data_IF_593496172899
#
_entry.id   IF_593496172899
#
_cell.length_a   1.000
_cell.length_b   1.000
_cell.length_c   1.000
_cell.angle_alpha   90.00
_cell.angle_beta   90.00
_cell.angle_gamma   90.00
#
_symmetry.space_group_name_H-M   'P 1'
#
loop_
_entity.id
_entity.type
_entity.pdbx_description
1 polymer ?
#
# COMPACT_ATOMS: atom_id res chain seq x y z
N UNK A 1 6.22 8.77 22.21
CA UNK A 1 4.98 8.21 21.99
C UNK A 1 4.50 7.72 20.11
N UNK A 2 4.30 6.50 19.84
CA UNK A 2 3.56 6.60 18.14
C UNK A 2 2.85 8.03 18.47
N UNK A 3 2.43 8.37 17.53
CA UNK A 3 1.79 9.52 17.14
C UNK A 3 0.64 9.59 18.15
N UNK A 4 0.24 10.80 19.24
CA UNK A 4 -1.16 10.94 20.37
C UNK A 4 -2.45 10.48 18.87
N UNK A 5 -2.67 9.17 19.35
CA UNK A 5 -3.98 8.48 18.59
C UNK A 5 -5.12 9.15 19.49
N UNK A 6 -5.59 9.91 18.16
CA UNK A 6 -7.39 10.13 18.48
C UNK A 6 -8.70 9.17 19.07
N UNK A 7 -7.97 7.60 19.15
CA UNK A 7 -9.00 6.53 18.95
C UNK A 7 -9.83 6.46 18.04
N UNK A 8 -9.98 6.95 17.15
CA UNK A 8 -10.60 6.91 15.92
C UNK A 8 -9.52 6.56 14.63
N UNK A 9 -9.70 5.11 14.29
CA UNK A 9 -8.62 4.80 13.76
C UNK A 9 -8.18 5.60 12.25
N UNK A 10 -9.09 5.93 11.30
CA UNK A 10 -9.42 6.45 10.05
C UNK A 10 -8.83 7.81 10.49
N UNK A 11 -9.08 8.66 11.10
CA UNK A 11 -8.25 10.17 11.67
C UNK A 11 -6.63 9.76 11.84
N UNK A 12 -6.03 8.29 12.74
CA UNK A 12 -4.86 8.63 13.07
C UNK A 12 -4.21 7.93 11.47
N UNK A 13 -4.87 7.19 10.75
CA UNK A 13 -4.48 6.52 9.54
C UNK A 13 -4.46 7.82 8.80
N UNK A 14 -5.45 9.32 8.20
CA UNK A 14 -5.69 10.37 7.41
C UNK A 14 -3.68 10.89 8.33
N UNK A 15 -3.99 10.95 9.51
CA UNK A 15 -2.81 12.30 10.21
C UNK A 15 -1.40 11.03 9.93
N UNK A 16 -1.29 9.77 9.91
CA UNK A 16 -0.33 9.26 9.68
C UNK A 16 0.23 8.92 8.20
N UNK A 17 -0.67 9.40 7.01
CA UNK A 17 -0.35 9.30 5.79
C UNK A 17 -0.23 10.43 5.37
N UNK A 18 -1.26 11.26 4.93
CA UNK A 18 -1.85 12.67 4.93
C UNK A 18 -0.98 13.67 5.50
N UNK A 19 -1.06 13.21 6.80
CA UNK A 19 -0.43 14.25 7.89
C UNK A 19 0.98 14.26 7.54
N UNK A 20 1.68 12.91 7.59
CA UNK A 20 3.24 13.13 7.34
C UNK A 20 3.95 13.38 5.59
N UNK A 21 2.69 13.77 4.89
CA UNK A 21 2.94 13.77 3.85
C UNK A 21 2.74 15.50 3.19
N UNK A 22 1.92 16.00 3.61
CA UNK A 22 1.89 17.45 4.41
C UNK A 22 2.96 17.96 4.77
N UNK A 23 3.32 17.64 6.02
CA UNK A 23 4.26 18.10 7.11
C UNK A 23 5.86 17.51 6.31
N UNK A 24 5.98 17.20 5.84
CA UNK A 24 7.12 16.96 4.80
C UNK A 24 7.26 17.68 4.05
N UNK A 25 6.24 17.80 2.82
CA UNK A 25 6.16 18.76 1.82
C UNK A 25 6.41 20.22 2.67
N UNK A 26 5.94 20.82 3.36
CA UNK A 26 6.21 21.86 3.64
C UNK A 26 7.31 22.22 4.62
N UNK A 27 7.49 21.52 5.27
CA UNK A 27 9.23 21.70 5.78
C UNK A 27 10.42 21.28 4.81
N UNK A 28 10.18 20.75 3.70
CA UNK A 28 10.80 20.82 2.26
C UNK A 28 11.21 22.25 1.96
N UNK A 29 10.03 22.41 1.57
CA UNK A 29 9.49 24.29 0.95
C UNK A 29 9.76 25.18 1.76
N UNK A 30 9.80 25.01 3.38
CA UNK A 30 10.86 26.06 3.87
C UNK A 30 11.98 26.14 4.23
N UNK A 31 12.92 25.24 3.60
CA UNK A 31 14.15 24.30 4.09
C UNK A 31 14.43 24.27 4.96
N UNK A 32 13.56 23.41 5.90
CA UNK A 32 14.01 22.57 6.47
C UNK A 32 15.12 22.00 6.28
N UNK A 33 16.35 21.80 7.50
CA UNK A 33 17.66 21.24 7.27
C UNK A 33 17.38 19.81 7.53
N UNK A 34 16.41 19.14 8.19
CA UNK A 34 15.92 17.39 8.32
C UNK A 34 14.58 17.67 8.91
N UNK A 35 14.24 16.32 8.60
CA UNK A 35 12.78 15.56 9.28
C UNK A 35 13.43 14.27 10.28
N UNK A 36 12.52 14.55 11.56
CA UNK A 36 12.81 13.91 12.23
C UNK A 36 11.26 12.50 12.68
N UNK A 37 11.45 11.61 12.25
CA UNK A 37 10.05 10.96 12.19
C UNK A 37 10.71 10.01 13.69
N UNK A 38 9.27 9.63 14.08
CA UNK A 38 9.14 8.86 15.58
C UNK A 38 8.14 7.52 14.71
N UNK A 39 8.82 6.53 15.39
CA UNK A 39 8.20 5.08 14.97
C UNK A 39 8.98 4.39 15.77
N UNK A 40 8.04 3.12 15.83
CA UNK A 40 8.17 1.98 17.17
C UNK A 40 9.03 0.72 16.66
N UNK A 41 10.11 -0.16 17.54
CA UNK A 41 10.21 -1.08 17.33
C UNK A 41 9.14 -2.10 17.48
N UNK A 42 7.73 -1.95 18.03
CA UNK A 42 6.77 -2.69 17.45
C UNK A 42 6.57 -3.69 16.71
N UNK A 43 6.67 -2.64 15.40
CA UNK A 43 6.88 -3.26 13.62
C UNK A 43 7.76 -5.01 14.14
N UNK A 44 8.69 -5.23 14.81
CA UNK A 44 9.37 -6.43 14.99
C UNK A 44 8.51 -7.40 16.05
N UNK A 45 7.80 -7.10 16.51
CA UNK A 45 6.57 -8.02 17.91
C UNK A 45 6.66 -9.78 17.13
N UNK A 46 6.21 -9.65 15.88
CA UNK A 46 6.59 -11.09 14.99
C UNK A 46 7.92 -11.87 15.69
N UNK A 47 8.61 -11.22 15.61
CA UNK A 47 9.97 -12.06 15.44
C UNK A 47 10.39 -12.32 17.02
N UNK A 48 10.56 -13.74 17.44
CA UNK A 48 11.38 -13.95 18.24
C UNK A 48 12.55 -13.17 19.03
N UNK A 49 12.29 -13.62 20.49
CA UNK A 49 13.44 -12.45 21.22
C UNK A 49 14.72 -13.71 20.90
N UNK A 50 14.91 -14.16 20.42
CA UNK A 50 16.39 -15.22 20.10
C UNK A 50 16.56 -14.17 18.83
N UNK A 51 16.12 -13.54 18.34
CA UNK A 51 16.52 -12.87 16.68
C UNK A 51 17.06 -11.69 17.16
N UNK A 52 18.53 -11.38 16.87
CA UNK A 52 19.39 -9.99 16.84
C UNK A 52 18.57 -9.31 16.06
N UNK A 53 17.90 -8.28 16.18
CA UNK A 53 17.03 -7.85 15.48
C UNK A 53 18.01 -6.36 15.17
N UNK A 54 18.78 -5.97 13.80
CA UNK A 54 18.97 -4.90 13.61
C UNK A 54 18.24 -4.03 12.55
N UNK A 55 18.66 -2.63 12.49
CA UNK A 55 18.08 -1.94 11.55
C UNK A 55 17.83 -2.07 9.88
N UNK A 56 18.74 -3.41 9.64
CA UNK A 56 18.57 -4.01 8.54
C UNK A 56 17.28 -4.71 8.67
N UNK A 57 16.70 -5.06 9.25
CA UNK A 57 16.02 -6.33 9.12
C UNK A 57 14.62 -5.90 8.70
N UNK A 58 13.60 -6.47 8.21
CA UNK A 58 12.82 -5.57 7.23
C UNK A 58 11.61 -5.84 8.23
N UNK A 59 10.94 -4.51 8.33
CA UNK A 59 9.87 -4.52 9.52
C UNK A 59 7.95 -5.51 8.86
N UNK A 60 8.20 -5.82 10.04
CA UNK A 60 6.60 -7.04 9.74
C UNK A 60 5.40 -6.31 10.69
N UNK A 61 4.62 -5.02 10.20
CA UNK A 61 3.58 -4.73 10.97
C UNK A 61 2.18 -5.50 10.74
N UNK A 62 1.52 -5.80 11.79
CA UNK A 62 -0.01 -6.19 11.61
C UNK A 62 -0.82 -5.34 10.62
N UNK A 63 -2.12 -5.44 10.85
CA UNK A 63 -2.98 -5.00 10.15
C UNK A 63 -3.49 -3.98 11.30
N UNK A 64 -3.36 -4.06 12.97
CA UNK A 64 -3.48 -3.43 13.56
C UNK A 64 -3.53 -1.82 13.13
N UNK A 65 -4.15 -0.38 13.47
CA UNK A 65 -4.12 0.75 13.47
C UNK A 65 -2.74 1.20 13.69
N UNK A 66 -2.20 0.69 14.85
CA UNK A 66 -1.06 1.44 15.19
C UNK A 66 0.29 1.03 14.67
N UNK A 67 -0.06 -0.12 14.50
CA UNK A 67 1.53 -0.84 13.25
C UNK A 67 1.64 0.02 11.82
N UNK A 68 -0.07 0.29 11.34
CA UNK A 68 -0.14 0.90 9.99
C UNK A 68 0.13 2.35 9.80
N UNK A 69 0.31 2.95 10.58
CA UNK A 69 0.31 4.25 10.99
C UNK A 69 1.78 4.35 11.18
N UNK A 70 2.66 3.48 11.86
CA UNK A 70 3.93 3.58 12.05
C UNK A 70 4.49 3.19 10.48
N UNK A 71 4.24 2.03 10.21
CA UNK A 71 5.22 1.60 8.90
C UNK A 71 4.67 2.35 7.61
N UNK A 72 3.23 3.35 7.33
CA UNK A 72 2.86 4.14 6.44
C UNK A 72 3.26 5.58 6.70
N UNK A 73 3.58 5.83 7.80
CA UNK A 73 4.23 7.01 7.80
C UNK A 73 5.85 6.91 7.82
N UNK A 74 6.25 5.99 7.85
CA UNK A 74 8.02 5.68 7.30
C UNK A 74 7.72 5.19 5.77
N UNK A 75 6.85 4.89 5.22
CA UNK A 75 7.10 4.79 3.99
C UNK A 75 6.69 5.66 2.89
N UNK A 76 5.62 6.48 3.75
CA UNK A 76 5.78 7.95 3.60
C UNK A 76 6.59 8.64 2.81
N UNK A 77 7.28 9.28 4.32
CA UNK A 77 8.27 9.87 4.09
C UNK A 77 9.71 9.63 3.88
N UNK A 78 10.06 8.36 3.85
CA UNK A 78 11.29 7.49 3.17
C UNK A 78 11.29 7.76 1.35
N UNK A 79 9.98 7.76 0.71
CA UNK A 79 9.80 7.89 -0.60
C UNK A 79 9.90 9.62 -0.73
N UNK A 80 9.32 10.19 0.42
CA UNK A 80 9.43 11.61 0.02
C UNK A 80 11.33 12.34 0.09
N UNK A 81 11.81 11.39 1.28
CA UNK A 81 12.91 11.85 1.19
C UNK A 81 13.87 11.39 0.07
N UNK A 82 13.91 10.42 -0.59
CA UNK A 82 14.76 10.46 -1.79
C UNK A 82 13.96 11.03 -2.62
N UNK A 83 13.11 11.77 -2.94
CA UNK A 83 13.23 13.12 -4.25
C UNK A 83 13.62 14.45 -3.74
N UNK A 84 12.83 14.75 -2.41
CA UNK A 84 13.08 16.16 -2.04
C UNK A 84 14.27 16.00 -1.63
N UNK A 85 14.97 17.30 -1.51
CA UNK A 85 16.21 17.82 -0.69
C UNK A 85 15.97 17.95 0.56
N UNK A 86 15.35 17.03 1.69
CA UNK A 86 14.73 16.99 2.58
C UNK A 86 15.40 15.65 3.27
N UNK A 87 17.08 15.64 4.06
CA UNK A 87 17.04 14.49 4.50
C UNK A 87 16.26 14.08 5.72
N UNK A 88 16.07 12.70 5.91
CA UNK A 88 14.92 12.46 7.00
C UNK A 88 15.25 10.97 7.78
N UNK A 89 15.05 11.11 9.55
CA UNK A 89 15.59 10.09 10.70
C UNK A 89 14.53 9.58 10.87
N UNK A 90 14.44 8.69 11.15
CA UNK A 90 13.30 7.87 11.67
C UNK A 90 13.95 6.93 12.97
N UNK A 91 13.44 7.36 13.76
CA UNK A 91 13.69 6.66 15.80
C UNK A 91 12.58 6.03 15.46
N UNK A 92 13.35 4.65 15.56
CA UNK A 92 12.05 3.66 15.99
C UNK A 92 12.05 3.12 17.54
N UNK A 93 11.11 3.99 18.21
CA UNK A 93 11.44 3.57 20.01
C UNK A 93 11.20 2.39 20.07
N UNK A 94 11.63 1.82 20.97
CA UNK A 94 10.91 1.19 22.22
C UNK A 94 9.43 1.44 22.58
N UNK A 95 8.87 0.78 23.75
CA UNK A 95 7.64 0.83 24.80
C UNK A 95 8.29 2.19 25.39
N UNK A 96 7.91 3.18 25.18
CA UNK A 96 7.65 4.21 25.81
C UNK A 96 7.26 4.31 27.52
N UNK A 97 7.74 4.20 28.23
CA UNK A 97 7.75 4.11 30.22
C UNK A 97 8.16 5.61 31.06
N UNK A 98 7.40 5.61 31.75
CA UNK A 98 7.62 6.51 32.85
C UNK A 98 7.94 5.83 34.34
N UNK A 99 8.22 6.79 35.05
CA UNK A 99 8.39 6.11 36.36
C UNK A 99 7.23 5.29 37.10
N UNK A 100 5.99 5.98 36.83
CA UNK A 100 4.72 5.19 37.38
C UNK A 100 4.76 3.78 36.97
N UNK A 101 4.38 3.86 35.48
CA UNK A 101 4.27 2.33 34.79
C UNK A 101 5.60 1.33 34.93
N UNK A 102 6.71 1.98 35.45
CA UNK A 102 7.97 0.48 35.93
C UNK A 102 7.34 0.40 37.22
N UNK A 103 7.05 1.20 38.06
CA UNK A 103 6.33 1.12 39.56
C UNK A 103 5.32 -0.05 39.21
N UNK A 104 4.30 -0.13 38.58
CA UNK A 104 2.56 -0.65 38.45
C UNK A 104 2.63 -1.90 37.50
N UNK A 105 4.21 -2.08 37.15
CA UNK A 105 3.81 -3.45 35.74
C UNK A 105 4.81 -4.30 36.01
N UNK A 106 5.34 -5.62 35.58
CA UNK A 106 6.07 -6.12 35.36
C UNK A 106 6.97 -5.74 34.74
N UNK A 107 8.49 -5.76 34.48
CA UNK A 107 8.85 -5.34 33.37
C UNK A 107 9.14 -5.68 32.00
N UNK A 108 9.10 -5.77 31.42
CA UNK A 108 8.96 -5.62 29.71
C UNK A 108 10.33 -5.76 28.88
N UNK A 109 11.13 -6.04 28.15
CA UNK A 109 12.28 -6.22 27.35
C UNK A 109 12.12 -5.60 26.34
N UNK A 110 11.08 -4.28 26.12
CA UNK A 110 10.77 -3.16 24.90
C UNK A 110 10.96 -2.42 25.12
N UNK A 111 11.24 -2.09 27.04
CA UNK A 111 10.91 -1.01 27.61
C UNK A 111 11.86 -0.20 26.87
N UNK A 112 11.36 1.83 26.59
CA UNK A 112 12.43 2.72 26.99
C UNK A 112 11.70 3.60 27.63
N UNK A 113 12.80 4.11 28.50
CA UNK A 113 12.33 5.37 29.57
C UNK A 113 12.14 6.26 29.06
N UNK A 114 11.40 7.32 28.78
CA UNK A 114 10.70 8.81 28.26
C UNK A 114 12.01 9.69 28.42
N UNK A 115 12.74 9.85 29.51
CA UNK A 115 13.89 10.82 29.27
C UNK A 115 15.11 10.46 28.24
N UNK A 116 14.92 8.89 28.39
CA UNK A 116 16.28 8.75 27.04
C UNK A 116 15.34 8.32 25.29
N UNK A 117 13.84 8.25 25.20
CA UNK A 117 12.99 8.63 23.88
C UNK A 117 13.74 10.32 23.65
N UNK A 118 13.29 10.85 24.84
CA UNK A 118 13.77 12.63 24.85
C UNK A 118 15.37 13.16 24.79
N UNK A 119 16.41 12.34 24.93
CA UNK A 119 17.32 12.33 24.62
C UNK A 119 17.97 11.63 23.27
N UNK A 120 17.61 11.02 22.68
CA UNK A 120 17.67 9.74 21.47
C UNK A 120 17.14 11.09 20.35
N UNK A 121 16.01 12.09 20.91
CA UNK A 121 15.86 12.87 19.47
C UNK A 121 16.36 14.27 19.74
N UNK A 122 16.77 14.65 20.88
CA UNK A 122 18.04 15.84 21.21
C UNK A 122 19.09 15.71 20.40
N UNK A 123 19.61 14.41 20.24
CA UNK A 123 20.84 13.92 19.47
C UNK A 123 20.01 13.70 18.30
N UNK A 124 19.26 13.23 18.00
CA UNK A 124 18.84 13.52 16.30
C UNK A 124 18.67 14.53 15.99
N UNK A 125 18.66 16.04 16.03
CA UNK A 125 19.18 17.26 16.05
C UNK A 125 20.20 17.40 15.33
N UNK A 126 20.97 16.64 15.63
CA UNK A 126 22.83 17.42 15.11
C UNK A 126 23.42 15.89 14.19
N UNK A 127 22.29 14.72 13.95
CA UNK A 127 23.02 13.65 12.94
C UNK A 127 22.96 14.09 11.71
N UNK A 128 23.85 14.01 11.01
CA UNK A 128 23.88 14.68 10.12
C UNK A 128 24.24 13.82 8.36
N UNK A 129 23.43 12.46 8.39
CA UNK A 129 23.51 11.53 7.12
C UNK A 129 22.55 12.34 6.44
N UNK A 130 22.94 12.02 4.58
CA UNK A 130 21.66 12.58 3.42
C UNK A 130 20.89 11.74 3.54
N UNK A 131 19.75 12.25 3.15
CA UNK A 131 18.76 11.01 2.61
C UNK A 131 18.16 10.41 3.78
N UNK A 132 17.51 9.23 3.77
CA UNK A 132 16.69 8.13 4.79
C UNK A 132 17.64 7.45 5.46
N UNK A 133 17.66 7.35 6.38
CA UNK A 133 18.01 6.75 7.90
C UNK A 133 16.97 6.17 8.69
N UNK A 134 17.73 5.10 9.45
CA UNK A 134 17.00 4.72 10.50
C UNK A 134 17.66 4.32 11.37
N UNK A 135 16.75 4.47 12.92
CA UNK A 135 17.84 4.09 14.32
C UNK A 135 17.20 3.18 15.03
N UNK A 136 17.13 2.31 15.60
CA UNK A 136 16.61 1.84 16.77
C UNK A 136 17.18 1.98 18.36
N UNK A 137 15.79 2.91 18.89
CA UNK A 137 16.14 3.23 19.81
C UNK A 137 15.92 2.65 21.12
N UNK A 138 16.55 1.92 22.23
CA UNK A 138 15.81 0.66 22.86
C UNK A 138 16.79 1.38 24.34
N UNK A 139 16.29 0.39 25.68
CA UNK A 139 17.45 0.32 26.70
C UNK A 139 18.47 0.17 26.84
N UNK A 140 19.03 -0.66 25.29
CA UNK A 140 20.13 -1.34 25.05
C UNK A 140 21.03 -2.20 26.72
N UNK A 141 20.03 -2.25 27.69
CA UNK A 141 20.62 -3.06 28.86
C UNK A 141 20.65 -4.91 28.47
N UNK A 142 21.28 -6.33 29.01
CA UNK A 142 21.07 -7.29 29.00
C UNK A 142 19.94 -7.90 28.48
N UNK A 143 18.56 -7.38 28.89
CA UNK A 143 17.13 -8.23 28.73
C UNK A 143 16.53 -7.41 27.39
N UNK A 144 16.97 -6.37 26.83
CA UNK A 144 16.76 -5.64 26.03
C UNK A 144 16.23 -6.46 25.05
N UNK A 145 15.46 -6.82 24.10
CA UNK A 145 14.50 -7.07 23.04
C UNK A 145 15.52 -7.09 21.74
N UNK A 146 15.56 -5.65 21.80
CA UNK A 146 16.25 -4.98 20.51
C UNK A 146 17.60 -4.46 20.72
N UNK A 147 19.07 -5.09 20.42
CA UNK A 147 20.42 -4.23 21.05
C UNK A 147 20.26 -2.72 20.55
N UNK A 148 21.11 -2.40 21.56
CA UNK A 148 21.23 -0.99 21.55
C UNK A 148 23.29 -0.93 20.52
N UNK A 149 22.80 -0.65 19.35
CA UNK A 149 23.70 -1.01 18.45
C UNK A 149 24.35 0.66 17.48
N UNK A 150 23.87 0.37 16.26
CA UNK A 150 23.57 1.88 15.73
C UNK A 150 23.60 3.25 16.82
N UNK A 151 22.37 2.86 16.94
CA UNK A 151 22.17 4.16 17.72
C UNK A 151 23.41 4.96 18.87
N UNK A 152 23.79 3.77 19.42
CA UNK A 152 24.93 4.35 20.48
C UNK A 152 26.34 4.56 19.14
N UNK A 153 26.10 3.70 18.53
CA UNK A 153 27.44 4.40 17.12
C UNK A 153 27.83 5.77 16.84
N UNK A 154 26.72 5.95 16.03
CA UNK A 154 26.08 6.76 15.12
C UNK A 154 25.57 8.52 15.72
N UNK A 155 24.98 8.21 16.99
CA UNK A 155 23.95 9.04 17.75
C UNK A 155 25.05 9.34 18.94
N UNK A 156 25.78 8.65 19.16
CA UNK A 156 26.07 9.01 20.48
C UNK A 156 25.41 8.66 21.52
N UNK A 157 24.39 7.77 21.49
CA UNK A 157 22.89 7.55 22.32
C UNK A 157 23.52 6.75 23.40
N UNK A 158 23.36 7.16 24.52
CA UNK A 158 23.54 6.63 25.19
C UNK A 158 22.48 6.18 26.83
N UNK A 159 21.79 5.34 26.82
CA UNK A 159 20.28 5.52 27.69
C UNK A 159 21.13 5.17 28.84
N UNK A 160 20.52 6.08 30.08
CA UNK A 160 20.87 6.36 31.53
C UNK A 160 19.97 4.77 32.18
N UNK A 161 18.45 4.32 31.64
CA UNK A 161 17.96 3.42 32.41
C UNK A 161 17.49 2.43 31.40
N UNK A 162 18.79 1.19 31.87
CA UNK A 162 19.15 0.11 30.76
C UNK A 162 18.26 -1.27 31.56
N UNK A 163 17.37 -1.11 33.09
CA UNK A 163 16.81 -2.16 33.01
C UNK A 163 17.54 -3.46 33.55
N UNK A 164 18.94 -3.39 33.85
CA UNK A 164 19.81 -4.67 34.32
C UNK A 164 19.38 -5.19 35.47
N UNK A 165 18.89 -4.61 36.45
CA UNK A 165 18.35 -4.94 37.17
C UNK A 165 16.70 -5.18 38.00
N UNK A 166 16.13 -5.24 36.43
CA UNK A 166 15.23 -6.19 36.23
C UNK A 166 15.22 -7.41 36.37
N UNK A 167 14.27 -8.37 36.71
CA UNK A 167 14.14 -9.57 36.50
C UNK A 167 13.98 -10.14 35.26
N UNK A 168 15.02 -11.38 34.83
CA UNK A 168 15.14 -11.59 33.46
C UNK A 168 13.39 -11.70 32.79
N UNK A 169 13.20 -11.52 31.83
CA UNK A 169 11.66 -11.95 31.20
C UNK A 169 12.12 -13.38 31.55
N UNK A 170 11.02 -13.94 31.41
CA UNK A 170 10.55 -15.41 31.31
C UNK A 170 11.62 -16.22 29.52
N UNK A 171 12.14 -17.30 29.66
CA UNK A 171 12.64 -17.36 28.23
C UNK A 171 11.56 -17.66 27.28
N UNK A 172 11.47 -17.08 26.04
CA UNK A 172 10.32 -16.69 25.16
C UNK A 172 9.37 -18.12 25.07
N UNK A 173 8.60 -17.95 25.72
CA UNK A 173 7.58 -19.34 26.20
C UNK A 173 7.26 -19.38 24.86
N UNK A 174 7.63 -20.37 23.83
CA UNK A 174 7.83 -20.79 22.37
C UNK A 174 8.77 -20.14 21.80
N UNK A 175 10.19 -19.95 22.08
CA UNK A 175 11.34 -20.34 21.41
C UNK A 175 11.00 -21.08 19.93
N UNK A 176 10.36 -20.42 19.07
CA UNK A 176 9.58 -20.97 18.14
C UNK A 176 9.96 -22.10 17.53
N UNK A 177 9.65 -23.48 17.84
CA UNK A 177 9.88 -24.94 17.08
C UNK A 177 9.13 -24.33 15.79
N UNK A 178 10.26 -24.17 15.03
CA UNK A 178 10.00 -23.85 13.07
C UNK A 178 10.84 -22.43 12.24
N UNK A 179 11.14 -23.18 11.17
CA UNK A 179 11.66 -21.83 10.37
C UNK A 179 11.12 -20.64 10.32
N UNK A 180 11.81 -19.43 10.09
CA UNK A 180 11.50 -18.10 10.14
C UNK A 180 10.09 -18.40 9.29
N UNK A 181 10.13 -19.30 8.23
CA UNK A 181 8.56 -18.89 7.67
C UNK A 181 7.08 -19.26 8.53
N UNK A 182 7.47 -19.97 8.98
CA UNK A 182 6.73 -20.49 10.16
C UNK A 182 5.88 -19.63 11.12
N UNK A 183 7.06 -18.61 11.29
CA UNK A 183 6.80 -17.57 12.13
C UNK A 183 5.99 -16.43 11.52
N UNK A 184 6.76 -15.84 10.24
CA UNK A 184 6.16 -14.92 8.84
C UNK A 184 4.92 -15.44 8.76
N UNK A 185 4.00 -16.63 8.85
CA UNK A 185 3.14 -17.31 7.80
C UNK A 185 1.98 -16.29 8.70
N UNK A 186 1.02 -16.33 7.95
CA UNK A 186 -0.06 -15.66 8.09
C UNK A 186 -0.69 -16.16 9.67
N UNK A 187 -1.46 -14.86 10.71
CA UNK A 187 -1.62 -14.97 11.90
C UNK A 187 -3.48 -15.93 11.46
N UNK A 188 -3.93 -15.17 10.99
CA UNK A 188 -5.35 -16.11 10.74
C UNK A 188 -5.50 -16.22 9.00
N UNK A 189 -6.13 -17.19 8.17
CA UNK A 189 -6.22 -17.82 6.75
C UNK A 189 -7.67 -17.30 6.98
N UNK A 190 -8.26 -16.38 5.78
CA UNK A 190 -9.39 -16.83 5.16
C UNK A 190 -10.11 -17.62 4.28
N UNK A 191 -10.78 -18.68 4.66
CA UNK A 191 -10.53 -19.48 3.43
C UNK A 191 -11.23 -19.40 2.08
N UNK A 192 -10.34 -19.65 0.92
CA UNK A 192 -11.05 -19.36 -0.97
C UNK A 192 -12.64 -20.13 -0.25
N UNK A 193 -13.32 -19.68 -1.13
CA UNK A 193 -14.34 -20.25 -1.58
C UNK A 193 -15.08 -19.70 -3.37
N UNK A 194 -15.46 -20.65 -4.15
CA UNK A 194 -16.27 -20.36 -5.33
C UNK A 194 -16.49 -18.83 -5.42
N UNK A 195 -16.35 -17.94 -6.23
CA UNK A 195 -16.48 -16.55 -6.58
C UNK A 195 -18.11 -16.93 -7.59
N UNK A 196 -19.21 -16.11 -7.54
CA UNK A 196 -20.20 -16.23 -7.84
C UNK A 196 -20.98 -14.65 -8.00
N UNK A 197 -20.66 -13.99 -6.68
CA UNK A 197 -21.24 -12.93 -6.48
C UNK A 197 -19.96 -12.00 -6.19
N UNK A 198 -19.99 -10.44 -7.03
CA UNK A 198 -19.02 -9.94 -7.16
C UNK A 198 -19.09 -8.45 -6.97
N UNK A 199 -19.01 -7.77 -5.25
CA UNK A 199 -18.77 -6.19 -5.30
C UNK A 199 -17.48 -5.32 -6.32
N UNK A 200 -17.97 -4.33 -7.29
CA UNK A 200 -17.11 -3.80 -7.87
C UNK A 200 -17.16 -2.13 -7.53
N UNK A 201 -15.79 -1.69 -6.33
CA UNK A 201 -15.98 -0.30 -6.59
C UNK A 201 -15.35 0.85 -7.30
N UNK A 202 -15.93 2.10 -7.76
CA UNK A 202 -15.71 2.60 -8.50
C UNK A 202 -16.39 2.44 -10.09
N UNK A 203 -17.71 1.81 -9.59
CA UNK A 203 -18.20 1.19 -11.37
C UNK A 203 -18.77 2.53 -11.79
N UNK A 204 -18.90 3.59 -11.42
CA UNK A 204 -18.95 4.76 -13.05
C UNK A 204 -17.78 4.86 -13.36
N UNK A 205 -16.82 4.19 -13.39
CA UNK A 205 -15.26 4.46 -14.07
C UNK A 205 -15.42 3.90 -15.10
N UNK A 206 -14.51 4.14 -16.08
CA UNK A 206 -14.31 3.46 -17.47
C UNK A 206 -13.87 2.32 -17.28
N UNK A 207 -12.87 1.62 -16.41
CA UNK A 207 -12.12 0.83 -16.52
C UNK A 207 -13.61 0.05 -15.75
N UNK A 208 -13.89 0.11 -14.77
CA UNK A 208 -15.47 -0.51 -13.91
C UNK A 208 -16.25 -0.95 -14.63
N UNK A 209 -16.64 -0.39 -15.41
CA UNK A 209 -17.61 -0.12 -16.92
C UNK A 209 -16.94 -1.36 -17.78
N UNK A 210 -15.55 -1.02 -18.37
CA UNK A 210 -15.10 -2.39 -19.20
C UNK A 210 -15.38 -4.26 -18.89
N UNK A 211 -14.97 -3.73 -16.90
CA UNK A 211 -14.80 -4.87 -16.13
C UNK A 211 -16.52 -5.75 -15.85
N UNK A 212 -17.31 -4.43 -15.32
CA UNK A 212 -18.59 -4.76 -15.22
C UNK A 212 -19.17 -6.11 -16.80
N UNK A 213 -18.82 -5.06 -18.34
CA UNK A 213 -19.13 -5.86 -19.25
C UNK A 213 -18.40 -6.88 -19.36
N UNK A 214 -17.20 -7.38 -18.89
CA UNK A 214 -16.61 -8.79 -19.32
C UNK A 214 -16.91 -9.87 -18.14
N UNK A 215 -17.54 -9.75 -17.14
CA UNK A 215 -18.06 -10.31 -15.72
C UNK A 215 -19.31 -10.79 -15.88
N UNK A 216 -20.12 -9.77 -16.20
CA UNK A 216 -21.81 -10.00 -15.79
C UNK A 216 -22.22 -11.18 -16.48
N UNK A 217 -21.80 -11.49 -17.76
CA UNK A 217 -22.05 -12.80 -18.52
C UNK A 217 -22.05 -14.28 -17.44
N UNK A 218 -20.73 -13.97 -16.69
CA UNK A 218 -20.63 -15.47 -15.72
C UNK A 218 -20.90 -14.94 -14.14
N UNK A 219 -20.68 -13.81 -14.21
CA UNK A 219 -20.95 -13.30 -12.60
C UNK A 219 -22.25 -12.45 -12.35
N UNK A 220 -22.32 -12.61 -10.86
CA UNK A 220 -23.51 -11.80 -10.32
C UNK A 220 -22.88 -10.53 -9.52
N UNK A 221 -23.22 -9.30 -10.50
CA UNK A 221 -22.43 -8.17 -10.31
C UNK A 221 -23.30 -7.30 -8.94
N UNK A 222 -22.53 -6.96 -7.86
CA UNK A 222 -23.37 -5.22 -7.59
C UNK A 222 -22.28 -3.92 -7.84
N UNK A 223 -22.82 -3.25 -8.25
CA UNK A 223 -21.74 -2.25 -8.52
C UNK A 223 -21.96 -1.13 -7.90
N UNK A 224 -20.74 -0.67 -7.56
CA UNK A 224 -21.69 0.34 -6.60
C UNK A 224 -20.20 1.71 -6.87
N UNK A 225 -20.62 3.05 -6.74
CA UNK A 225 -20.00 4.40 -6.67
C UNK A 225 -20.88 5.38 -5.99
N UNK A 226 -20.03 6.76 -5.32
CA UNK A 226 -20.33 7.24 -4.66
C UNK A 226 -21.93 7.89 -5.09
N UNK A 227 -22.16 8.37 -6.80
CA UNK A 227 -23.01 8.71 -6.90
C UNK A 227 -24.21 7.35 -8.13
N UNK A 228 -25.53 8.19 -7.96
CA UNK A 228 -26.46 6.62 -8.64
C UNK A 228 -26.00 6.30 -10.09
N UNK A 229 -25.81 4.91 -10.34
CA UNK A 229 -25.07 4.51 -11.51
C UNK A 229 -25.53 5.00 -13.17
N UNK A 230 -27.15 5.21 -12.25
CA UNK A 230 -28.19 5.50 -13.22
C UNK A 230 -28.13 7.12 -13.95
N UNK A 231 -27.68 7.95 -13.18
CA UNK A 231 -27.44 9.39 -13.25
C UNK A 231 -26.19 9.67 -13.89
N UNK A 232 -25.34 8.46 -13.44
CA UNK A 232 -23.56 8.34 -13.93
C UNK A 232 -23.94 8.13 -15.56
N UNK A 233 -24.85 7.19 -15.47
CA UNK A 233 -25.23 6.68 -17.13
C UNK A 233 -26.19 7.59 -17.81
N UNK A 234 -26.83 7.95 -17.60
CA UNK A 234 -27.64 8.84 -18.26
C UNK A 234 -26.84 10.36 -18.66
N UNK A 235 -25.94 10.91 -17.76
CA UNK A 235 -24.93 11.93 -18.14
C UNK A 235 -23.92 11.97 -19.50
N UNK A 236 -24.13 10.66 -19.71
CA UNK A 236 -23.17 10.43 -20.97
C UNK A 236 -21.76 10.88 -21.33
N UNK A 237 -21.20 11.17 -20.65
CA UNK A 237 -20.54 11.90 -20.51
C UNK A 237 -18.95 10.95 -20.31
N UNK A 238 -18.30 10.62 -21.53
CA UNK A 238 -17.00 9.08 -20.83
C UNK A 238 -15.76 10.44 -20.67
N UNK A 239 -15.02 9.92 -19.79
CA UNK A 239 -13.78 10.16 -18.97
C UNK A 239 -13.07 10.90 -20.34
N UNK A 240 -12.80 9.97 -21.68
CA UNK A 240 -12.51 10.47 -22.43
C UNK A 240 -12.93 9.95 -24.12
N UNK A 241 -12.32 10.84 -25.12
CA UNK A 241 -13.10 9.41 -26.46
C UNK A 241 -12.64 8.08 -26.51
N UNK A 242 -13.96 7.44 -26.75
CA UNK A 242 -14.09 6.21 -26.61
C UNK A 242 -13.80 5.04 -25.29
N UNK A 243 -13.34 6.12 -24.10
CA UNK A 243 -13.65 5.15 -23.01
C UNK A 243 -15.16 4.61 -23.04
N UNK A 244 -14.88 3.15 -22.18
CA UNK A 244 -16.27 2.84 -21.86
C UNK A 244 -17.52 3.65 -20.73
N UNK A 245 -18.77 3.87 -21.13
CA UNK A 245 -19.58 4.25 -19.99
C UNK A 245 -20.12 3.43 -19.14
N UNK A 246 -20.44 3.67 -17.93
CA UNK A 246 -20.97 3.06 -17.46
C UNK A 246 -22.20 2.48 -17.62
N UNK A 247 -23.16 1.33 -17.64
CA UNK A 247 -24.69 0.68 -17.51
C UNK A 247 -25.19 0.49 -16.20
N UNK A 248 -26.59 0.46 -16.14
CA UNK A 248 -27.20 0.20 -15.66
C UNK A 248 -27.90 -1.72 -15.73
N UNK A 249 -27.19 -2.19 -14.95
CA UNK A 249 -27.55 -3.68 -15.19
C UNK A 249 -28.93 -4.41 -14.91
N UNK A 250 -29.74 -4.82 -15.29
CA UNK A 250 -30.88 -5.25 -14.57
C UNK A 250 -30.86 -6.68 -13.47
N UNK A 251 -31.52 -7.34 -12.85
CA UNK A 251 -31.56 -8.43 -12.32
C UNK A 251 -30.85 -9.82 -13.23
N UNK A 252 -30.20 -10.35 -12.55
CA UNK A 252 -29.97 -10.31 -10.94
C UNK A 252 -28.74 -9.83 -10.56
N UNK A 253 -28.02 -8.69 -11.33
CA UNK A 253 -26.97 -7.78 -11.00
C UNK A 253 -28.29 -6.92 -9.98
N UNK A 254 -27.23 -5.90 -9.27
CA UNK A 254 -27.20 -4.86 -8.31
C UNK A 254 -26.85 -3.68 -8.41
N UNK A 255 -26.97 -2.31 -8.36
CA UNK A 255 -26.67 -1.21 -8.26
C UNK A 255 -26.80 -0.33 -6.85
N UNK A 256 -25.40 -0.06 -6.16
CA UNK A 256 -25.52 0.49 -4.88
C UNK A 256 -24.84 1.80 -4.84
N UNK A 257 -25.36 2.89 -4.05
CA UNK A 257 -24.70 3.97 -3.88
C UNK A 257 -23.96 4.03 -2.75
N UNK A 258 -22.28 4.11 -2.67
CA UNK A 258 -21.54 3.51 -1.99
C UNK A 258 -20.24 4.34 -1.73
N UNK A 259 -19.72 5.65 -0.61
CA UNK A 259 -18.85 5.88 -1.01
C UNK A 259 -17.37 5.01 0.07
N UNK A 260 -16.71 4.82 -0.99
CA UNK A 260 -15.73 3.93 -0.49
C UNK A 260 -14.79 4.67 0.87
N UNK A 261 -14.90 5.82 1.21
CA UNK A 261 -14.46 6.73 2.81
C UNK A 261 -15.40 6.43 3.72
N UNK A 262 -16.52 5.86 3.82
CA UNK A 262 -17.07 5.51 4.48
C UNK A 262 -17.20 4.06 5.10
N UNK A 263 -16.30 3.72 6.00
CA UNK A 263 -16.57 2.02 6.72
C UNK A 263 -18.00 1.18 6.55
N UNK A 264 -18.69 2.33 6.98
CA UNK A 264 -19.81 1.18 7.16
C UNK A 264 -20.73 0.94 5.76
N UNK A 265 -20.73 1.90 4.45
CA UNK A 265 -21.24 1.71 3.41
C UNK A 265 -20.23 0.37 2.73
N UNK A 266 -19.30 0.76 2.82
CA UNK A 266 -18.15 -0.44 2.51
C UNK A 266 -18.47 -1.54 2.92
N UNK A 267 -18.70 -1.83 4.40
CA UNK A 267 -19.00 -2.80 4.90
C UNK A 267 -20.69 -3.56 4.23
N UNK A 268 -21.44 -2.49 4.35
CA UNK A 268 -22.43 -2.71 3.99
C UNK A 268 -22.91 -3.72 2.10
N UNK A 269 -21.93 -2.34 1.44
CA UNK A 269 -21.86 -3.35 0.23
C UNK A 269 -20.76 -4.56 -0.04
N UNK A 270 -20.16 -4.62 0.51
CA UNK A 270 -19.55 -6.06 0.66
C UNK A 270 -20.48 -7.48 1.09
N UNK A 271 -21.37 -7.21 1.88
CA UNK A 271 -22.65 -8.00 2.10
C UNK A 271 -23.06 -8.97 0.92
N UNK A 272 -22.43 -10.60 1.48
CA UNK A 272 -22.90 -11.82 0.77
C UNK A 272 -22.10 -12.35 -0.33
N UNK A 273 -20.39 -10.83 -0.65
CA UNK A 273 -19.90 -11.08 -1.97
C UNK A 273 -18.96 -12.05 -1.97
N UNK A 274 -18.61 -12.51 -2.75
CA UNK A 274 -17.47 -13.65 -2.78
C UNK A 274 -16.15 -13.28 -3.09
N UNK A 275 -15.92 -11.81 -3.67
CA UNK A 275 -14.51 -11.52 -4.02
C UNK A 275 -15.13 -9.67 -4.39
N UNK A 276 -14.23 -8.96 -3.88
CA UNK A 276 -13.99 -7.66 -4.52
C UNK A 276 -13.34 -7.00 -5.72
N UNK A 277 -13.46 -6.16 -6.30
CA UNK A 277 -12.80 -5.47 -7.00
C UNK A 277 -13.02 -3.78 -6.84
N UNK A 278 -11.56 -3.71 -6.35
CA UNK A 278 -11.36 -2.34 -6.09
C UNK A 278 -10.82 -1.39 -7.09
N UNK A 279 -11.48 0.00 -8.15
CA UNK A 279 -11.38 0.37 -8.92
C UNK A 279 -11.77 2.11 -8.62
N UNK A 280 -11.58 1.88 -7.49
CA UNK A 280 -11.68 3.91 -6.60
C UNK A 280 -10.43 4.53 -7.25
N UNK A 281 -10.09 5.68 -7.54
CA UNK A 281 -9.30 6.33 -8.12
C UNK A 281 -9.80 7.90 -7.49
N UNK A 282 -8.65 8.61 -6.88
CA UNK A 282 -8.82 10.38 -7.24
C UNK A 282 -7.39 10.65 -7.33
N UNK A 283 -7.31 11.34 -8.15
CA UNK A 283 -5.83 12.02 -8.88
C UNK A 283 -5.35 12.82 -8.28
N UNK A 284 -5.95 14.34 -8.15
CA UNK A 284 -5.66 15.87 -8.00
C UNK A 284 -6.22 16.32 -7.00
N UNK A 285 -7.11 15.65 -6.35
CA UNK A 285 -7.91 16.44 -4.66
C UNK A 285 -6.42 15.92 -4.09
N UNK A 286 -5.94 17.12 -3.36
CA UNK A 286 -4.89 16.34 -2.20
C UNK A 286 -5.73 15.48 -0.91
N UNK A 287 -6.63 15.67 -0.74
CA UNK A 287 -7.16 15.79 1.19
C UNK A 287 -7.93 14.10 0.03
N UNK A 288 -8.59 14.22 -0.66
CA UNK A 288 -9.65 13.34 -1.27
C UNK A 288 -8.82 11.86 -2.09
N UNK A 289 -7.08 12.32 -2.26
CA UNK A 289 -6.60 11.01 -3.05
C UNK A 289 -6.21 10.31 -1.69
N UNK A 290 -5.44 10.89 -0.52
CA UNK A 290 -5.35 10.08 0.70
C UNK A 290 -6.97 9.60 0.96
N UNK A 291 -8.17 10.04 1.30
CA UNK A 291 -8.95 9.59 1.78
C UNK A 291 -9.74 7.94 0.76
N UNK A 292 -9.66 8.14 -0.66
CA UNK A 292 -10.36 7.25 -1.47
C UNK A 292 -8.85 6.46 -1.87
N UNK A 293 -7.55 6.45 -1.95
CA UNK A 293 -7.04 5.63 -2.71
C UNK A 293 -6.03 5.04 -1.26
N UNK A 294 -5.97 5.46 -0.44
CA UNK A 294 -5.61 5.11 1.35
C UNK A 294 -6.42 4.60 1.84
N UNK A 295 -6.92 5.16 2.66
CA UNK A 295 -8.40 4.96 3.45
C UNK A 295 -9.55 4.19 2.87
N UNK A 296 -9.74 4.42 1.21
CA UNK A 296 -10.67 3.66 1.15
C UNK A 296 -10.05 2.06 0.42
N UNK A 297 -8.66 1.87 0.62
CA UNK A 297 -7.91 0.43 0.81
C UNK A 297 -8.27 -0.14 1.90
N UNK A 298 -8.16 0.76 3.39
CA UNK A 298 -8.30 -0.05 4.12
C UNK A 298 -9.90 -0.30 4.90
N UNK A 299 -10.60 0.39 4.28
CA UNK A 299 -12.10 0.14 4.40
C UNK A 299 -12.37 -1.43 3.40
N UNK A 300 -12.16 -1.29 2.28
CA UNK A 300 -12.32 -2.08 1.71
C UNK A 300 -11.26 -4.02 2.34
N UNK A 301 -10.23 -3.61 2.42
CA UNK A 301 -9.51 -4.91 3.31
C UNK A 301 -10.25 -5.09 4.95
N UNK A 302 -10.56 -3.89 5.35
CA UNK A 302 -11.89 -4.50 6.92
C UNK A 302 -12.92 -5.45 6.35
N UNK A 303 -13.46 -4.53 5.34
CA UNK A 303 -14.83 -5.18 4.88
C UNK A 303 -14.51 -6.53 4.54
N UNK A 304 -13.27 -6.92 3.60
CA UNK A 304 -13.17 -8.37 3.27
C UNK A 304 -12.68 -9.33 4.32
N UNK A 305 -12.03 -8.80 5.26
CA UNK A 305 -12.26 -9.58 6.64
C UNK A 305 -13.42 -9.61 7.49
N UNK A 306 -14.19 -8.88 7.45
CA UNK A 306 -15.46 -9.01 7.94
C UNK A 306 -16.40 -10.14 7.30
N UNK A 307 -16.99 -10.03 6.03
CA UNK A 307 -17.41 -10.90 5.39
C UNK A 307 -16.73 -11.99 4.62
N UNK A 308 -15.32 -12.30 5.57
CA UNK A 308 -14.47 -13.76 5.17
C UNK A 308 -14.65 -13.60 3.52
N UNK A 309 -13.72 -12.49 2.88
CA UNK A 309 -13.85 -12.73 1.48
C UNK A 309 -12.47 -12.80 1.28
N UNK A 310 -11.88 -14.06 0.96
CA UNK A 310 -10.40 -14.29 0.52
C UNK A 310 -9.93 -13.36 -0.86
N UNK A 311 -10.70 -13.20 -1.68
CA UNK A 311 -10.29 -12.86 -3.33
C UNK A 311 -10.48 -11.13 -3.02
N UNK A 312 -9.23 -10.38 -3.31
CA UNK A 312 -9.91 -8.33 -3.68
C UNK A 312 -8.50 -8.51 -4.43
N UNK A 313 -9.34 -7.74 -5.75
CA UNK A 313 -8.63 -7.35 -6.88
C UNK A 313 -8.29 -5.90 -6.80
N UNK A 314 -7.27 -6.04 -6.75
CA UNK A 314 -6.96 -4.05 -6.45
C UNK A 314 -6.19 -3.68 -7.51
N UNK A 315 -6.69 -2.15 -7.69
CA UNK A 315 -6.20 -1.11 -8.99
C UNK A 315 -5.36 -0.10 -8.85
N UNK A 316 -4.60 -0.08 -9.36
CA UNK A 316 -2.83 1.09 -9.15
C UNK A 316 -2.94 1.52 -10.50
N UNK A 317 -1.90 2.41 -10.41
CA UNK A 317 -0.90 3.08 -11.94
C UNK A 317 0.68 2.37 -11.91
N UNK A 318 1.39 2.28 -13.02
CA UNK A 318 2.78 1.74 -12.73
C UNK A 318 3.26 2.80 -12.03
N UNK A 319 4.20 2.00 -11.01
CA UNK A 319 4.95 3.03 -10.14
C UNK A 319 6.62 3.08 -10.52
N UNK A 320 7.09 2.02 -11.55
CA UNK A 320 8.06 1.68 -10.91
C UNK A 320 9.46 2.18 -12.08
N UNK A 321 9.19 2.43 -13.23
CA UNK A 321 9.75 3.40 -14.23
C UNK A 321 9.12 4.61 -14.54
N UNK A 322 8.67 5.58 -13.47
CA UNK A 322 8.20 6.87 -13.34
C UNK A 322 8.71 7.79 -13.77
N UNK A 323 8.55 8.92 -14.16
CA UNK A 323 9.79 10.21 -14.13
C UNK A 323 9.97 10.83 -12.50
N UNK A 324 11.35 11.04 -12.49
CA UNK A 324 12.23 11.29 -11.52
C UNK A 324 13.59 10.25 -11.43
N UNK A 325 14.49 11.63 -10.23
CA UNK A 325 16.11 11.13 -10.08
C UNK A 325 16.21 9.69 -9.39
N UNK A 326 14.93 8.91 -8.96
CA UNK A 326 15.29 8.07 -7.86
C UNK A 326 14.03 6.63 -8.64
N UNK A 327 13.28 6.57 -9.99
CA UNK A 327 13.04 5.84 -10.43
C UNK A 327 14.15 4.89 -11.47
N UNK A 328 13.63 3.94 -12.07
CA UNK A 328 14.32 3.02 -12.89
C UNK A 328 14.00 3.34 -14.56
N UNK A 329 13.93 5.07 -14.80
CA UNK A 329 13.69 5.42 -15.89
C UNK A 329 14.98 5.49 -16.66
N UNK A 330 14.61 5.13 -17.80
CA UNK A 330 15.84 4.50 -18.73
C UNK A 330 16.78 3.16 -18.80
N UNK A 331 16.23 2.88 -17.61
CA UNK A 331 16.90 1.30 -17.80
C UNK A 331 15.55 0.38 -18.03
N UNK A 332 16.21 -0.61 -19.04
CA UNK A 332 15.35 -1.60 -19.55
C UNK A 332 15.26 -3.20 -19.04
N UNK A 333 14.40 -3.79 -19.05
CA UNK A 333 14.29 -5.43 -18.43
C UNK A 333 14.18 -5.32 -16.77
N UNK A 334 13.46 -4.35 -16.34
CA UNK A 334 13.03 -4.14 -14.98
C UNK A 334 12.59 -5.04 -14.65
N UNK A 335 12.55 -6.30 -13.15
CA UNK A 335 11.94 -6.89 -13.23
C UNK A 335 10.60 -6.75 -12.26
N UNK A 336 9.26 -7.56 -12.64
CA UNK A 336 8.40 -7.03 -11.90
C UNK A 336 8.29 -6.66 -10.67
N UNK A 337 8.98 -7.53 -9.58
CA UNK A 337 9.10 -7.20 -8.29
C UNK A 337 9.81 -6.35 -8.14
N UNK A 338 10.46 -5.91 -8.83
CA UNK A 338 11.17 -4.41 -8.85
C UNK A 338 10.78 -3.41 -7.70
N UNK A 339 11.58 -3.13 -6.41
CA UNK A 339 10.98 -1.77 -5.51
C UNK A 339 9.93 -0.67 -6.60
N UNK A 340 8.66 -0.30 -6.19
CA UNK A 340 7.86 0.72 -6.81
C UNK A 340 8.76 2.23 -5.79
N UNK A 341 8.62 2.84 -6.99
CA UNK A 341 9.14 4.22 -7.04
C UNK A 341 8.16 5.39 -8.08
N UNK A 342 7.43 5.70 -6.37
CA UNK A 342 5.77 6.33 -6.96
C UNK A 342 6.32 7.97 -7.48
N UNK A 343 7.76 8.41 -7.02
CA UNK A 343 7.76 9.82 -6.87
C UNK A 343 7.55 10.35 -5.69
N UNK A 344 8.08 11.78 -5.84
CA UNK A 344 7.77 12.53 -4.53
C UNK A 344 8.13 14.07 -5.32
N UNK A 345 7.06 14.97 -5.29
CA UNK A 345 6.68 15.84 -6.34
C UNK A 345 5.56 16.64 -7.06
N UNK A 346 5.66 17.46 -7.45
CA UNK A 346 4.10 18.47 -7.32
C UNK A 346 2.99 17.75 -8.28
N UNK A 347 2.07 17.91 -8.13
CA UNK A 347 0.42 17.70 -9.05
C UNK A 347 0.58 15.78 -9.28
N UNK A 348 1.14 14.91 -10.00
CA UNK A 348 0.65 13.83 -10.70
C UNK A 348 1.31 12.74 -9.46
N UNK A 349 2.43 12.97 -8.78
CA UNK A 349 2.76 12.06 -7.81
C UNK A 349 1.93 11.78 -6.65
N UNK A 350 1.41 12.97 -5.63
CA UNK A 350 0.25 12.57 -5.08
C UNK A 350 -0.57 11.47 -5.59
N UNK A 351 -0.91 10.88 -6.57
CA UNK A 351 -1.74 10.17 -6.87
C UNK A 351 -1.07 8.53 -6.76
N UNK A 352 0.01 8.55 -7.44
CA UNK A 352 1.09 7.80 -7.47
C UNK A 352 1.55 7.10 -5.58
N UNK A 353 1.56 8.24 -5.20
CA UNK A 353 1.87 8.03 -3.73
C UNK A 353 0.92 7.43 -2.71
N UNK A 354 -0.37 8.15 -2.95
CA UNK A 354 -1.49 7.95 -2.23
C UNK A 354 -1.85 6.42 -2.82
N UNK A 355 -1.75 6.17 -3.75
CA UNK A 355 -1.68 4.50 -4.53
C UNK A 355 -1.19 3.80 -3.96
N UNK A 356 0.28 3.64 -3.85
CA UNK A 356 1.06 2.82 -3.02
C UNK A 356 1.08 2.90 -1.56
N UNK A 357 0.43 3.97 -0.97
CA UNK A 357 0.19 3.47 0.52
C UNK A 357 -1.12 2.47 0.52
N UNK A 358 -2.05 2.83 -0.80
CA UNK A 358 -2.99 2.23 -0.35
C UNK A 358 -2.71 0.23 -0.69
N UNK A 359 -1.67 0.52 -1.52
CA UNK A 359 -1.18 -0.75 -1.71
C UNK A 359 -0.40 -1.74 -0.56
N UNK A 360 0.55 -1.11 0.03
CA UNK A 360 0.95 -1.56 1.04
C UNK A 360 -0.02 -1.49 2.38
N UNK A 361 -1.61 -1.19 2.64
CA UNK A 361 -2.25 -1.93 3.67
C UNK A 361 -2.86 -2.83 3.00
N UNK A 362 -3.50 -3.13 1.11
CA UNK A 362 -3.55 -4.35 1.06
C UNK A 362 -2.67 -5.33 1.21
N UNK A 363 -0.76 -5.26 1.43
CA UNK A 363 -0.12 -6.25 1.40
C UNK A 363 -0.17 -6.97 2.45
N UNK A 364 0.10 -5.70 3.70
CA UNK A 364 0.09 -6.03 5.25
C UNK A 364 -1.49 -6.58 5.72
N UNK A 365 -2.43 -6.39 4.79
CA UNK A 365 -3.77 -7.73 5.25
C UNK A 365 -3.48 -8.90 4.12
N UNK A 366 -3.18 -8.56 3.31
CA UNK A 366 -2.94 -9.86 2.77
C UNK A 366 -1.89 -11.08 3.09
N UNK A 367 -0.59 -10.64 3.92
CA UNK A 367 0.18 -11.33 4.42
C UNK A 367 -0.35 -11.60 6.29
N UNK A 368 -0.79 -10.88 6.36
CA UNK A 368 -1.19 -11.85 8.20
C UNK A 368 -2.72 -12.48 8.14
N UNK A 369 -3.56 -12.12 6.89
CA UNK A 369 -4.69 -12.92 6.91
C UNK A 369 -5.30 -13.38 5.84
N UNK A 370 -4.23 -13.78 5.22
CA UNK A 370 -4.37 -15.45 4.20
C UNK A 370 -4.56 -14.79 2.72
N UNK A 371 -5.25 -13.80 2.94
CA UNK A 371 -5.78 -13.18 1.54
C UNK A 371 -5.10 -13.32 -0.26
N UNK A 372 -6.05 -13.67 -0.97
CA UNK A 372 -5.31 -13.67 -2.11
C UNK A 372 -5.47 -11.83 -2.96
N UNK A 373 -4.50 -11.43 -2.81
CA UNK A 373 -4.71 -9.40 -3.73
C UNK A 373 -3.74 -9.62 -4.71
N UNK A 374 -4.49 -10.07 -5.84
CA UNK A 374 -3.77 -9.27 -7.27
C UNK A 374 -3.56 -8.11 -7.28
N UNK A 375 -2.39 -7.33 -7.20
CA UNK A 375 -2.63 -5.72 -7.54
C UNK A 375 -2.17 -5.15 -9.01
N UNK A 376 -2.66 -5.37 -10.17
CA UNK A 376 -3.55 -5.05 -11.19
C UNK A 376 -2.32 -3.28 -11.66
N UNK A 377 -1.80 -3.22 -12.26
CA UNK A 377 -0.75 -1.89 -12.38
C UNK A 377 -1.09 -1.61 -13.45
N UNK A 378 -2.08 -0.20 -14.07
CA UNK A 378 -2.00 0.31 -15.89
C UNK A 378 -1.52 1.28 -15.28
N UNK A 379 -1.57 2.02 -16.94
CA UNK A 379 -0.96 3.45 -17.08
C UNK A 379 -1.95 4.32 -18.10
N UNK A 380 -2.46 3.71 -19.53
CA UNK A 380 -2.84 4.29 -19.87
C UNK A 380 -4.03 3.37 -20.92
N UNK A 381 -5.33 3.89 -20.67
CA UNK A 381 -5.84 2.75 -21.66
C UNK A 381 -6.48 3.43 -23.19
N UNK A 382 -6.52 2.55 -23.57
CA UNK A 382 -7.04 2.91 -25.24
C UNK A 382 -8.24 2.37 -25.91
N UNK A 383 -8.99 2.87 -26.73
CA UNK A 383 -9.81 2.44 -27.81
C UNK A 383 -9.49 1.62 -29.06
N UNK A 384 -8.82 0.85 -29.19
CA UNK A 384 -7.81 0.05 -29.93
C UNK A 384 -8.74 0.72 -31.91
N UNK A 385 -10.02 0.28 -31.79
CA UNK A 385 -10.57 1.57 -32.88
C UNK A 385 -10.87 2.89 -32.80
N UNK A 386 -10.61 3.71 -31.57
CA UNK A 386 -10.67 5.15 -32.32
C UNK A 386 -9.47 5.77 -30.76
N UNK A 387 -8.15 5.78 -31.31
CA UNK A 387 -7.08 5.87 -30.72
C UNK A 387 -7.37 7.62 -30.50
N UNK A 388 -7.43 8.07 -29.39
CA UNK A 388 -7.88 9.26 -28.62
C UNK A 388 -6.44 10.61 -29.67
N UNK A 389 -5.15 9.73 -29.88
CA UNK A 389 -3.80 10.96 -29.83
C UNK A 389 -2.70 9.97 -31.06
N UNK A 390 -2.43 10.69 -31.46
CA UNK A 390 -1.12 9.77 -32.61
C UNK A 390 -0.23 9.00 -31.99
N UNK A 391 0.19 9.16 -30.88
CA UNK A 391 0.75 8.38 -29.93
C UNK A 391 0.59 7.75 -28.67
N UNK A 392 0.40 6.92 -28.22
CA UNK A 392 0.06 6.53 -26.83
C UNK A 392 1.41 6.15 -26.11
N UNK A 393 1.45 6.53 -24.84
CA UNK A 393 2.13 6.21 -23.81
C UNK A 393 2.75 4.24 -23.77
N UNK A 394 4.01 4.27 -23.76
CA UNK A 394 4.41 3.32 -24.32
C UNK A 394 4.36 1.78 -22.89
N UNK A 395 3.18 2.37 -21.92
CA UNK A 395 2.76 1.81 -21.15
C UNK A 395 1.22 1.95 -21.09
N UNK A 396 0.58 0.72 -22.23
CA UNK A 396 -0.85 1.47 -22.42
C UNK A 396 -1.47 -0.35 -22.66
N UNK A 397 -2.54 -0.46 -22.54
CA UNK A 397 -3.64 -1.85 -22.63
C UNK A 397 -5.29 -1.09 -23.14
N UNK A 398 -5.67 -2.28 -23.97
CA UNK A 398 -6.59 -1.77 -24.27
C UNK A 398 -8.09 -2.16 -23.04
N UNK A 399 -9.17 -0.59 -23.09
CA UNK A 399 -10.07 -1.64 -22.05
C UNK A 399 -10.73 -2.94 -22.22
N UNK A 400 -10.72 -3.77 -22.97
CA UNK A 400 -11.07 -4.88 -23.57
C UNK A 400 -9.95 -6.34 -22.45
N UNK A 401 -8.43 -5.57 -22.49
CA UNK A 401 -7.66 -6.07 -22.15
C UNK A 401 -7.30 -6.08 -20.46
N UNK A 402 -7.44 -4.98 -20.42
CA UNK A 402 -7.55 -4.53 -19.06
C UNK A 402 -8.74 -4.92 -18.48
N UNK A 403 -10.16 -5.43 -18.85
CA UNK A 403 -10.82 -5.87 -18.00
C UNK A 403 -10.90 -7.66 -18.01
N UNK A 404 -10.65 -8.24 -18.83
CA UNK A 404 -9.77 -9.67 -19.00
C UNK A 404 -9.01 -9.63 -18.28
N UNK A 405 -8.02 -8.48 -17.74
CA UNK A 405 -6.34 -8.89 -16.92
C UNK A 405 -7.51 -8.98 -15.44
N UNK A 406 -8.67 -7.91 -15.20
CA UNK A 406 -9.45 -8.23 -13.96
C UNK A 406 -10.14 -10.20 -13.71
N UNK A 407 -10.33 -10.07 -14.88
CA UNK A 407 -11.14 -11.47 -14.97
C UNK A 407 -9.88 -12.80 -14.20
N UNK A 408 -9.34 -12.67 -14.33
CA UNK A 408 -7.99 -13.89 -14.84
C UNK A 408 -7.48 -13.37 -13.12
N UNK A 409 -7.66 -11.85 -12.33
CA UNK A 409 -7.29 -12.00 -11.41
C UNK A 409 -8.16 -12.65 -10.96
N UNK A 410 -9.42 -12.31 -11.15
CA UNK A 410 -10.57 -13.39 -10.18
C UNK A 410 -10.19 -14.52 -10.12
N UNK A 411 -10.46 -15.55 -11.61
CA UNK A 411 -10.13 -16.69 -11.27
C UNK A 411 -8.88 -17.58 -11.18
N UNK A 412 -7.91 -16.47 -10.90
CA UNK A 412 -6.85 -17.50 -10.72
C UNK A 412 -6.36 -17.99 -9.43
N UNK A 413 -6.53 -19.68 -9.39
CA UNK A 413 -6.75 -20.58 -8.33
C UNK A 413 -6.06 -19.90 -7.08
N UNK A 414 -4.52 -20.28 -7.34
CA UNK A 414 -3.74 -19.61 -6.31
C UNK A 414 -2.55 -18.58 -6.76
N UNK A 415 -2.00 -17.88 -5.85
CA UNK A 415 -0.74 -17.02 -6.15
C UNK A 415 0.30 -17.77 -5.56
N UNK A 416 1.47 -17.09 -5.39
CA UNK A 416 2.80 -17.51 -4.84
C UNK A 416 2.60 -16.79 -4.24
N UNK A 417 2.53 -15.41 -3.59
CA UNK A 417 2.35 -14.37 -2.62
C UNK A 417 0.99 -14.43 -1.98
N UNK A 418 0.29 -13.89 -0.96
CA UNK A 418 -0.59 -13.17 -0.35
C UNK A 418 -1.05 -12.03 -1.54
N UNK A 419 -0.12 -10.51 -1.23
CA UNK A 419 -0.06 -10.37 -2.24
C UNK A 419 0.96 -9.93 -3.51
N UNK A 420 0.33 -9.70 -4.61
CA UNK A 420 0.87 -9.71 -6.11
C UNK A 420 0.72 -8.56 -6.64
N UNK A 421 1.98 -8.01 -7.09
CA UNK A 421 1.79 -6.77 -8.13
C UNK A 421 2.08 -7.12 -9.63
N UNK A 422 1.48 -7.10 -10.63
CA UNK A 422 1.12 -7.46 -11.98
C UNK A 422 1.02 -6.33 -12.88
N UNK A 423 1.93 -6.18 -14.05
CA UNK A 423 2.21 -4.97 -14.89
C UNK A 423 1.24 -5.28 -15.75
N UNK A 424 0.25 -4.51 -16.26
CA UNK A 424 -0.88 -4.59 -17.53
C UNK A 424 -0.68 -3.69 -18.39
N UNK A 425 -0.07 -4.43 -19.25
CA UNK A 425 0.19 -3.86 -20.94
C UNK A 425 -0.05 -4.51 -21.95
N UNK A 426 -0.07 -4.09 -22.94
CA UNK A 426 0.02 -4.46 -24.44
C UNK A 426 1.33 -4.80 -24.57
N UNK A 427 1.83 -5.81 -25.81
CA UNK A 427 3.00 -6.16 -25.80
C UNK A 427 3.80 -4.96 -27.33
N UNK A 428 4.18 -3.66 -26.62
CA UNK A 428 4.04 -3.01 -27.54
C UNK A 428 5.75 -2.94 -28.48
N UNK A 429 6.19 -2.66 -29.27
CA UNK A 429 6.93 -2.39 -30.51
C UNK A 429 8.45 -1.71 -29.98
N UNK A 430 8.19 -1.10 -28.53
CA UNK A 430 9.38 -0.38 -28.19
C UNK A 430 10.09 -1.71 -26.98
N UNK A 431 9.26 -2.38 -26.48
CA UNK A 431 9.96 -3.65 -25.67
C UNK A 431 10.20 -3.36 -24.40
N UNK A 432 10.18 -2.68 -23.73
CA UNK A 432 10.39 -1.11 -22.19
C UNK A 432 9.92 -2.34 -21.20
N UNK A 433 8.39 -2.61 -21.32
CA UNK A 433 7.94 -3.01 -20.14
C UNK A 433 7.59 -4.34 -19.90
N UNK A 434 8.08 -5.05 -18.86
CA UNK A 434 7.52 -6.46 -19.20
C UNK A 434 6.00 -6.57 -17.97
N UNK A 435 5.64 -7.85 -19.48
CA UNK A 435 4.28 -8.21 -18.57
C UNK A 435 4.26 -10.03 -18.04
N UNK A 436 5.82 -10.78 -17.57
CA UNK A 436 5.75 -11.96 -18.12
C UNK A 436 5.11 -12.71 -16.64
N UNK A 437 4.84 -11.45 -15.71
CA UNK A 437 4.41 -11.94 -14.06
C UNK A 437 2.77 -12.04 -14.51
N UNK A 438 2.45 -10.85 -15.36
CA UNK A 438 0.44 -11.30 -15.51
C UNK A 438 0.66 -13.05 -16.09
N UNK A 439 1.39 -12.83 -17.27
CA UNK A 439 1.59 -14.04 -18.10
C UNK A 439 1.42 -15.51 -17.31
N UNK A 440 2.55 -15.47 -16.44
CA UNK A 440 2.48 -16.45 -15.63
C UNK A 440 2.48 -16.68 -14.42
N UNK A 441 1.76 -15.82 -13.68
CA UNK A 441 0.94 -16.24 -12.48
C UNK A 441 -0.91 -16.44 -12.93
N UNK A 442 -1.18 -15.35 -13.86
CA UNK A 442 -2.97 -15.25 -14.50
C UNK A 442 -3.25 -15.69 -15.51
N UNK A 443 -2.03 -16.13 -16.20
CA UNK A 443 -2.75 -17.04 -17.38
C UNK A 443 -3.00 -15.85 -18.67
N UNK A 444 -2.68 -14.49 -18.26
CA UNK A 444 -3.05 -13.73 -19.08
C UNK A 444 -2.43 -12.88 -20.01
N UNK A 445 -2.90 -12.71 -21.39
CA UNK A 445 -2.15 -12.09 -22.67
C UNK A 445 -3.19 -11.12 -22.87
N UNK A 446 -1.92 -9.58 -23.74
CA UNK A 446 -3.21 -9.25 -24.44
C UNK A 446 -3.25 -9.34 -25.84
N UNK A 447 -4.67 -9.33 -26.47
CA UNK A 447 -5.32 -9.08 -27.78
C UNK A 447 -4.82 -8.65 -28.92
N UNK A 448 -5.34 -6.97 -28.38
CA UNK A 448 -4.99 -5.99 -28.82
C UNK A 448 -3.54 -5.85 -28.80
N UNK A 449 -2.53 -5.79 -29.92
CA UNK A 449 -1.09 -5.50 -29.87
C UNK A 449 -0.78 -3.89 -29.85
N UNK A 450 -1.70 -3.00 -30.35
CA UNK A 450 -2.03 -1.45 -30.53
C UNK A 450 -0.34 -1.20 -31.22
N UNK A 451 0.32 -2.11 -32.34
CA UNK A 451 1.17 -1.98 -33.28
C UNK A 451 0.89 -0.58 -33.78
N UNK A 452 -0.45 -1.04 -34.53
CA UNK A 452 -0.98 0.11 -35.67
C UNK A 452 -0.82 1.85 -34.87
N UNK A 453 -0.77 2.26 -33.69
CA UNK A 453 -0.88 3.31 -33.04
C UNK A 453 0.27 3.86 -32.89
N UNK A 454 1.87 3.43 -33.24
CA UNK A 454 3.02 3.55 -33.41
C UNK A 454 3.74 3.86 -34.55
N UNK A 455 2.68 3.07 -35.88
CA UNK A 455 2.85 3.35 -37.38
C UNK A 455 2.47 4.89 -37.39
N UNK A 456 3.44 5.91 -37.80
CA UNK A 456 3.16 7.03 -38.55
C UNK A 456 2.99 7.03 -39.82
N UNK A 457 2.39 8.04 -40.57
CA UNK A 457 2.35 8.08 -41.96
C UNK A 457 4.07 8.27 -42.16
N UNK A 458 4.69 7.15 -42.97
CA UNK A 458 6.00 7.72 -43.72
C UNK A 458 5.93 8.97 -44.35
N UNK A 459 6.62 9.97 -44.20
CA UNK A 459 6.19 11.17 -44.85
C UNK A 459 6.99 10.89 -46.16
N UNK A 460 5.82 11.11 -47.27
CA UNK A 460 6.27 10.97 -48.79
C UNK A 460 6.82 12.07 -49.07
#
# INVERSE_FOLDING_TARGET
APLARSGDDLTDLELATAGTYQLFTAAADAGARRFILGSTLALFNRLPASYLVDERWRPRPTAAPADLCAWLSETCARELARDLPLPALCLRFGSIVGDAEIAAQPYDPRWLHIDDAAEAIRRALAYDEPGWSILHISAGGPHSKVPLGVARDDLAFQPRRDFRDAQAPPPDAGAAQGSWRDLLAPQATVPARPIRRVVIFGAGGPLAAAVAAELAPDYTLRLTDIEPLAEIAARARPQSPGAPLPRVLGAPHESLVADVTDPEAVLAACAGADAIVNCTVIRNDPAQAFRVNTLGAYNVMRAALAHGIARVVHTGPYQVALLGPTSYQWDYDVPDDAPARPGAGHGAQLYFHSKRLGQEICRVFAENHGLTVPALLFVEFVNPDRPERPHIFPFAVSWRDAARAVRRALEVPALPEPFEVLHISADLPHGVFRTDKARRLLGWEPRDTLEHLWSGPRGA
#
